data_IF_837337625712
#
_entry.id   IF_837337625712
#
_cell.length_a   1.000
_cell.length_b   1.000
_cell.length_c   1.000
_cell.angle_alpha   90.00
_cell.angle_beta   90.00
_cell.angle_gamma   90.00
#
_symmetry.space_group_name_H-M   'P 1'
#
loop_
_entity.id
_entity.type
_entity.pdbx_description
1 polymer ?
#
# COMPACT_ATOMS: atom_id res chain seq x y z
N UNK A 1 23.10 48.64 48.27
CA UNK A 1 23.90 48.16 47.19
C UNK A 1 23.39 46.70 46.89
N UNK A 2 23.13 46.84 44.99
CA UNK A 2 22.93 46.18 44.29
C UNK A 2 21.54 45.98 43.85
N UNK A 3 21.20 46.60 42.78
CA UNK A 3 19.83 46.41 41.89
C UNK A 3 20.33 45.52 40.95
N UNK A 4 19.95 44.62 40.39
CA UNK A 4 19.93 43.31 39.24
C UNK A 4 18.68 44.23 38.25
N UNK A 5 20.41 44.86 37.01
CA UNK A 5 18.84 44.97 35.78
C UNK A 5 19.14 43.48 35.03
N UNK A 6 18.03 43.02 34.82
CA UNK A 6 17.35 41.72 33.68
C UNK A 6 17.91 42.61 32.72
N UNK A 7 18.76 41.83 31.58
CA UNK A 7 19.51 41.97 30.33
C UNK A 7 18.29 40.98 29.90
N UNK A 8 17.06 41.50 29.41
CA UNK A 8 16.41 41.19 28.04
C UNK A 8 17.10 40.72 26.86
N UNK A 9 17.34 39.59 26.64
CA UNK A 9 18.29 39.38 25.34
C UNK A 9 16.75 39.00 24.27
N UNK A 10 16.75 40.17 23.60
CA UNK A 10 15.56 40.47 22.31
C UNK A 10 16.33 39.83 21.15
N UNK A 11 15.79 38.15 20.89
CA UNK A 11 16.50 37.53 19.32
C UNK A 11 15.95 38.68 18.60
N UNK A 12 16.63 38.89 18.00
CA UNK A 12 16.28 40.07 16.61
C UNK A 12 16.69 38.81 15.60
N UNK A 13 15.26 38.47 15.07
CA UNK A 13 15.17 37.32 14.08
C UNK A 13 14.93 38.19 12.74
N UNK A 14 16.31 37.96 12.08
CA UNK A 14 16.33 38.31 10.71
C UNK A 14 14.99 38.34 9.74
N UNK A 15 14.36 39.56 8.73
CA UNK A 15 13.59 39.54 8.33
C UNK A 15 13.54 38.55 6.85
N UNK A 16 15.02 38.01 6.74
CA UNK A 16 15.64 37.27 5.38
C UNK A 16 15.55 35.80 5.88
N UNK A 17 15.78 35.26 7.58
CA UNK A 17 15.32 34.23 7.93
C UNK A 17 14.31 33.90 8.30
N UNK A 18 12.94 34.64 8.40
CA UNK A 18 11.74 34.48 8.49
C UNK A 18 11.17 34.01 7.00
N UNK A 19 11.42 35.18 6.33
CA UNK A 19 10.91 34.86 4.73
C UNK A 19 11.85 33.57 3.90
N UNK A 20 12.83 32.94 4.64
CA UNK A 20 13.75 31.64 4.21
C UNK A 20 12.66 30.46 4.83
N UNK A 21 11.98 30.73 5.97
CA UNK A 21 11.37 29.30 6.98
C UNK A 21 10.16 29.26 6.36
N UNK A 22 9.64 30.92 5.60
CA UNK A 22 8.48 30.47 5.10
C UNK A 22 7.90 29.87 4.01
N UNK A 23 9.12 30.32 2.93
CA UNK A 23 8.63 29.56 1.59
C UNK A 23 9.19 28.12 1.79
N UNK A 24 10.18 27.45 2.74
CA UNK A 24 10.68 26.19 2.89
C UNK A 24 9.11 25.44 3.63
N UNK A 25 8.22 25.92 4.20
CA UNK A 25 7.08 25.57 4.75
C UNK A 25 6.08 25.34 3.43
N UNK A 26 5.93 26.54 2.77
CA UNK A 26 5.62 26.29 1.39
C UNK A 26 5.28 25.59 0.24
N UNK A 27 7.03 25.02 0.31
CA UNK A 27 7.20 23.45 -0.30
C UNK A 27 6.80 22.43 0.26
N UNK A 28 6.16 22.25 1.32
CA UNK A 28 5.41 20.97 1.46
C UNK A 28 4.18 21.30 1.25
N UNK A 29 3.83 21.61 0.28
CA UNK A 29 2.35 21.26 -0.30
C UNK A 29 2.71 19.60 -0.56
N UNK A 30 1.41 19.25 0.39
CA UNK A 30 0.74 18.11 -0.08
C UNK A 30 0.36 17.74 -1.60
N UNK A 31 1.01 16.82 -2.40
CA UNK A 31 1.07 17.02 -3.81
C UNK A 31 0.06 15.53 -3.73
N UNK A 32 -1.10 15.58 -3.99
CA UNK A 32 -1.99 14.78 -4.51
C UNK A 32 -1.90 14.39 -5.60
N UNK A 33 -0.52 13.30 -5.49
CA UNK A 33 -0.60 13.08 -6.76
C UNK A 33 -1.90 11.34 -7.09
N UNK A 34 -1.89 12.00 -8.40
CA UNK A 34 -2.77 10.68 -8.82
C UNK A 34 -3.06 9.59 -9.48
N UNK A 35 -2.91 8.37 -8.87
CA UNK A 35 -2.76 7.38 -9.95
C UNK A 35 -3.49 7.17 -10.86
N UNK A 36 -2.82 6.69 -12.08
CA UNK A 36 -2.65 6.76 -13.01
C UNK A 36 -2.33 5.54 -13.95
N UNK A 37 -2.97 4.56 -15.33
CA UNK A 37 -2.52 3.33 -15.61
C UNK A 37 -1.12 3.34 -16.26
N UNK A 38 -0.45 4.24 -16.80
CA UNK A 38 1.02 5.07 -17.46
C UNK A 38 1.80 5.28 -16.65
N UNK A 39 1.78 5.40 -15.04
CA UNK A 39 2.61 5.97 -14.22
C UNK A 39 4.28 5.67 -14.52
N UNK A 40 4.19 3.90 -15.05
CA UNK A 40 5.79 3.47 -15.57
C UNK A 40 5.80 3.30 -16.98
N UNK A 41 5.26 4.41 -17.80
CA UNK A 41 5.43 3.83 -18.89
C UNK A 41 6.65 4.20 -19.59
N UNK A 42 7.60 5.33 -18.79
CA UNK A 42 8.86 5.54 -19.23
C UNK A 42 9.52 5.21 -18.66
N UNK A 43 9.61 4.63 -17.41
CA UNK A 43 10.57 4.67 -16.61
C UNK A 43 10.76 2.61 -16.43
N UNK A 44 9.58 2.04 -16.51
CA UNK A 44 9.56 0.40 -16.20
C UNK A 44 8.08 -0.11 -16.82
N UNK A 45 8.89 0.11 -18.65
CA UNK A 45 7.69 -0.15 -19.49
C UNK A 45 6.97 -1.31 -19.17
N UNK A 46 7.69 -2.25 -18.97
CA UNK A 46 7.47 -4.00 -18.90
C UNK A 46 6.73 -4.67 -17.54
N UNK A 47 7.21 -3.23 -16.20
CA UNK A 47 6.68 -3.72 -15.32
C UNK A 47 5.18 -4.82 -15.01
N UNK A 48 4.46 -4.49 -15.77
CA UNK A 48 2.90 -5.57 -15.42
C UNK A 48 3.34 -7.31 -16.36
N UNK A 49 4.04 -7.13 -17.16
CA UNK A 49 4.62 -8.18 -17.69
C UNK A 49 5.27 -9.33 -16.90
N UNK A 50 6.72 -8.34 -16.46
CA UNK A 50 7.81 -8.76 -15.37
C UNK A 50 6.69 -9.52 -14.07
N UNK A 51 5.57 -8.87 -13.63
CA UNK A 51 5.28 -9.34 -12.80
C UNK A 51 4.05 -10.42 -13.04
N UNK A 52 3.07 -10.27 -14.51
CA UNK A 52 2.91 -11.14 -14.54
C UNK A 52 3.47 -12.88 -14.95
N UNK A 53 4.79 -12.64 -15.03
CA UNK A 53 5.97 -13.88 -15.29
C UNK A 53 6.08 -14.34 -14.21
N UNK A 54 6.29 -13.49 -13.37
CA UNK A 54 7.10 -14.67 -12.22
C UNK A 54 5.82 -15.26 -11.53
N UNK A 55 4.56 -14.08 -11.31
CA UNK A 55 3.21 -14.84 -10.64
C UNK A 55 3.00 -16.59 -11.46
N UNK A 56 2.92 -16.61 -13.12
CA UNK A 56 2.80 -17.41 -13.75
C UNK A 56 3.70 -18.25 -13.62
N UNK A 57 4.94 -18.27 -12.92
CA UNK A 57 5.51 -19.39 -12.25
C UNK A 57 5.60 -19.87 -11.47
N UNK A 58 4.95 -18.66 -10.17
CA UNK A 58 4.67 -19.46 -8.84
C UNK A 58 3.27 -20.38 -8.88
N UNK A 59 2.67 -20.23 -9.98
CA UNK A 59 1.50 -20.90 -9.85
C UNK A 59 1.79 -22.43 -10.39
N UNK A 60 2.87 -22.59 -11.27
CA UNK A 60 2.78 -24.01 -11.54
C UNK A 60 3.82 -24.97 -9.96
N UNK A 61 4.16 -24.68 -9.29
CA UNK A 61 4.09 -24.64 -7.87
C UNK A 61 3.46 -25.12 -6.71
N UNK A 62 2.32 -23.86 -6.93
CA UNK A 62 1.63 -23.29 -6.07
C UNK A 62 0.00 -22.69 -6.86
N UNK A 63 -0.65 -23.61 -7.08
CA UNK A 63 -2.01 -22.74 -7.86
C UNK A 63 -3.03 -22.10 -6.70
N UNK A 64 -2.82 -22.04 -5.43
CA UNK A 64 -3.17 -21.39 -4.45
C UNK A 64 -2.70 -19.56 -5.10
N UNK A 65 -1.26 -19.46 -5.10
CA UNK A 65 -0.44 -18.44 -5.05
C UNK A 65 -1.65 -17.06 -5.58
N UNK A 66 -2.32 -17.08 -6.51
CA UNK A 66 -2.97 -15.76 -6.80
C UNK A 66 -3.83 -15.71 -5.99
N UNK A 67 -4.93 -16.44 -5.37
CA UNK A 67 -6.11 -15.99 -4.09
C UNK A 67 -5.19 -15.19 -3.06
N UNK A 68 -3.25 -15.69 -2.78
CA UNK A 68 -2.90 -15.33 -1.53
C UNK A 68 -2.38 -13.55 -1.77
N UNK A 69 -1.80 -13.69 -3.67
CA UNK A 69 -1.64 -12.10 -3.33
C UNK A 69 -2.43 -11.19 -3.46
N UNK A 70 -3.92 -11.27 -4.59
CA UNK A 70 -4.81 -11.17 -4.21
C UNK A 70 -5.66 -10.49 -2.56
N UNK A 71 -5.73 -11.36 -1.74
CA UNK A 71 -5.65 -11.36 -0.36
C UNK A 71 -4.53 -10.21 0.33
N UNK A 72 -3.48 -10.57 -0.04
CA UNK A 72 -2.49 -9.18 0.41
C UNK A 72 -2.71 -7.95 0.15
N UNK A 73 -3.28 -8.05 -1.45
CA UNK A 73 -3.39 -6.53 -1.72
C UNK A 73 -4.76 -5.92 -0.88
N UNK A 74 -5.83 -6.73 -0.34
CA UNK A 74 -7.08 -6.12 -0.11
C UNK A 74 -6.59 -6.09 1.62
N UNK A 75 -5.43 -6.77 2.19
CA UNK A 75 -5.06 -6.55 3.19
C UNK A 75 -4.59 -4.93 3.82
N UNK A 76 -3.64 -5.05 2.50
CA UNK A 76 -2.66 -3.79 2.57
C UNK A 76 -3.80 -2.83 2.47
N UNK A 77 -4.67 -2.51 1.42
CA UNK A 77 -5.44 -1.22 1.57
C UNK A 77 -6.64 -1.07 2.80
N UNK A 78 -6.71 -2.12 3.17
CA UNK A 78 -7.85 -2.03 4.91
C UNK A 78 -7.30 -1.35 5.87
N UNK A 79 -5.86 -1.16 6.02
CA UNK A 79 -5.10 -1.11 7.04
C UNK A 79 -4.47 0.70 6.27
N UNK A 80 -4.03 1.60 6.82
CA UNK A 80 -3.59 3.07 6.85
C UNK A 80 -3.40 2.79 4.75
N UNK A 81 -4.32 2.52 4.22
CA UNK A 81 -4.06 2.78 2.72
C UNK A 81 -3.42 1.84 1.76
N UNK A 82 -3.54 1.82 0.41
CA UNK A 82 -2.63 0.87 -0.40
C UNK A 82 -0.77 1.67 -0.26
N UNK A 83 0.10 0.53 0.81
CA UNK A 83 0.44 1.46 0.86
C UNK A 83 2.05 0.48 1.16
N UNK A 84 1.61 -0.64 1.14
CA UNK A 84 2.80 -1.95 0.93
C UNK A 84 3.21 -2.01 2.84
N UNK A 85 2.33 -1.55 3.67
CA UNK A 85 2.91 -1.64 5.25
C UNK A 85 2.79 -3.23 5.81
N UNK A 86 1.82 -3.94 5.10
CA UNK A 86 1.95 -5.32 5.48
C UNK A 86 2.88 -6.09 5.14
N UNK A 87 3.73 -5.53 4.40
CA UNK A 87 4.95 -6.60 3.77
C UNK A 87 6.19 -6.17 4.83
N UNK A 88 6.10 -5.46 5.86
CA UNK A 88 7.20 -4.88 6.83
C UNK A 88 6.78 -5.94 7.77
N UNK A 89 8.02 -6.54 7.92
CA UNK A 89 8.22 -7.44 8.75
C UNK A 89 7.79 -7.31 10.51
N UNK A 90 7.62 -8.05 11.17
CA UNK A 90 7.40 -8.39 12.61
C UNK A 90 6.26 -7.32 12.98
N UNK A 91 5.42 -6.95 12.07
CA UNK A 91 3.93 -5.55 12.72
C UNK A 91 2.93 -6.27 11.97
N UNK A 92 2.13 -5.85 10.70
CA UNK A 92 0.93 -6.18 10.61
C UNK A 92 0.47 -7.85 10.15
N UNK A 93 1.84 -8.34 10.37
CA UNK A 93 1.80 -10.10 9.40
C UNK A 93 1.79 -10.54 11.30
N UNK A 94 1.45 -10.19 12.31
CA UNK A 94 1.35 -10.56 13.30
C UNK A 94 0.05 -10.13 14.20
N UNK A 95 -0.81 -9.51 13.53
CA UNK A 95 -1.96 -9.63 13.40
C UNK A 95 -3.35 -10.80 13.11
N UNK A 96 -4.26 -10.68 14.27
CA UNK A 96 -4.75 -11.89 14.13
C UNK A 96 -5.73 -12.27 12.69
N UNK A 97 -5.89 -11.22 11.75
CA UNK A 97 -6.48 -11.56 10.49
C UNK A 97 -4.96 -12.21 9.72
N UNK A 98 -4.28 -11.83 10.05
CA UNK A 98 -2.89 -12.34 9.20
C UNK A 98 -1.74 -13.05 9.58
N UNK A 99 -1.83 -14.07 10.78
CA UNK A 99 -0.91 -14.29 12.08
C UNK A 99 -1.46 -16.05 11.06
N UNK A 100 -0.34 -16.83 10.79
CA UNK A 100 -0.25 -18.01 10.33
C UNK A 100 -1.53 -18.13 9.09
N UNK A 101 -1.52 -16.94 8.13
CA UNK A 101 -3.04 -17.06 7.23
C UNK A 101 -3.04 -16.50 6.01
N UNK A 102 -1.91 -14.70 5.79
CA UNK A 102 -1.55 -14.41 5.27
C UNK A 102 -0.18 -14.95 4.47
N UNK A 103 0.13 -15.05 2.96
CA UNK A 103 1.13 -15.83 2.85
C UNK A 103 1.26 -15.07 1.21
N UNK A 104 2.09 -15.27 0.27
CA UNK A 104 2.95 -15.07 -0.52
C UNK A 104 3.93 -14.09 -0.68
N UNK A 105 4.35 -13.94 0.72
CA UNK A 105 5.41 -12.86 1.03
C UNK A 105 6.55 -12.80 0.08
N UNK A 106 7.27 -14.19 0.15
CA UNK A 106 8.24 -14.71 -0.97
C UNK A 106 8.16 -14.30 -2.21
N UNK A 107 6.88 -14.77 -2.48
CA UNK A 107 6.53 -14.75 -4.20
C UNK A 107 6.41 -12.45 -4.67
N UNK A 108 6.10 -12.11 -3.67
CA UNK A 108 6.33 -10.77 -4.02
C UNK A 108 7.65 -10.16 -3.70
N UNK A 109 8.30 -10.95 -2.95
CA UNK A 109 10.19 -10.61 -2.92
C UNK A 109 10.86 -11.09 -4.73
N UNK A 110 10.25 -12.24 -5.01
CA UNK A 110 10.76 -12.82 -6.46
C UNK A 110 10.41 -11.59 -7.02
N UNK A 111 8.99 -10.65 -7.29
CA UNK A 111 8.42 -9.82 -8.33
C UNK A 111 9.14 -8.89 -7.57
N UNK A 112 9.57 -8.13 -6.97
CA UNK A 112 10.34 -7.07 -6.34
C UNK A 112 11.58 -7.27 -7.08
N UNK A 113 12.25 -8.75 -6.52
CA UNK A 113 13.51 -8.85 -7.25
C UNK A 113 14.09 -8.75 -8.72
N UNK A 114 12.85 -9.37 -9.53
CA UNK A 114 12.16 -9.28 -11.04
C UNK A 114 12.44 -7.83 -11.40
N UNK A 115 12.00 -6.65 -10.72
CA UNK A 115 11.08 -5.75 -11.41
C UNK A 115 13.11 -5.09 -10.58
N UNK A 116 13.24 -5.09 -9.76
CA UNK A 116 14.62 -4.32 -9.29
C UNK A 116 15.70 -4.57 -10.59
N UNK A 117 15.78 -5.80 -10.86
CA UNK A 117 16.89 -6.22 -11.65
C UNK A 117 16.18 -5.26 -13.31
N UNK A 118 15.05 -5.34 -13.53
CA UNK A 118 14.89 -4.31 -14.63
C UNK A 118 15.01 -3.27 -14.72
N UNK A 119 14.49 -2.41 -13.48
CA UNK A 119 14.11 -1.22 -13.46
C UNK A 119 14.73 -0.65 -12.33
N UNK A 120 15.86 -0.94 -11.46
CA UNK A 120 16.16 -0.60 -10.31
C UNK A 120 15.42 1.17 -9.48
N UNK A 121 14.99 0.67 -8.02
CA UNK A 121 15.12 1.93 -7.62
C UNK A 121 13.38 2.52 -7.90
N UNK A 122 12.52 2.12 -8.82
CA UNK A 122 11.62 2.54 -9.89
C UNK A 122 10.22 2.26 -9.26
N UNK A 123 9.99 0.86 -9.10
CA UNK A 123 8.48 0.66 -8.58
C UNK A 123 8.31 0.43 -7.16
N UNK A 124 7.19 0.58 -6.83
CA UNK A 124 6.74 0.40 -4.95
C UNK A 124 6.33 -0.67 -4.89
N UNK A 125 6.72 -1.23 -3.96
CA UNK A 125 5.85 -2.58 -3.40
C UNK A 125 4.37 -2.43 -3.62
N UNK A 126 4.38 -1.49 -2.85
CA UNK A 126 2.51 -0.99 -3.24
C UNK A 126 1.98 -1.48 -4.28
N UNK A 127 3.10 -0.98 -5.67
CA UNK A 127 2.18 -1.28 -6.88
C UNK A 127 2.34 -2.75 -6.92
N UNK A 128 3.44 -2.86 -6.32
CA UNK A 128 3.54 -4.67 -6.80
C UNK A 128 2.18 -5.46 -6.24
N UNK A 129 1.85 -4.66 -5.41
CA UNK A 129 0.68 -5.68 -4.74
C UNK A 129 -0.64 -5.48 -5.40
N UNK A 130 -0.85 -4.04 -5.98
CA UNK A 130 -1.56 -3.77 -7.00
C UNK A 130 -2.01 -4.85 -8.07
N UNK A 131 -0.20 -4.40 -9.12
CA UNK A 131 -0.15 -5.44 -10.00
C UNK A 131 -0.22 -7.12 -10.49
N UNK A 132 0.21 -7.71 -8.79
CA UNK A 132 -0.44 -8.75 -8.82
C UNK A 132 -1.29 -9.00 -8.09
N UNK A 133 -2.17 -8.64 -7.84
CA UNK A 133 -3.69 -8.98 -7.76
C UNK A 133 -4.46 -8.71 -8.99
N UNK A 134 -4.03 -8.24 -9.87
CA UNK A 134 -4.90 -8.17 -11.65
C UNK A 134 -4.28 -9.05 -12.11
N UNK A 135 -2.64 -9.73 -12.20
CA UNK A 135 -2.60 -10.75 -12.71
C UNK A 135 -2.50 -11.79 -12.38
N UNK A 136 -3.51 -11.91 -11.35
CA UNK A 136 -3.53 -13.13 -10.67
C UNK A 136 -5.20 -13.55 -11.12
N UNK A 137 -5.83 -12.65 -10.97
CA UNK A 137 -7.52 -12.71 -11.29
C UNK A 137 -7.26 -13.07 -12.54
N UNK A 138 -6.25 -12.41 -13.79
CA UNK A 138 -6.24 -12.69 -15.13
C UNK A 138 -5.86 -13.81 -15.50
N UNK A 139 -5.22 -13.93 -14.84
CA UNK A 139 -3.84 -15.54 -15.10
C UNK A 139 -5.27 -16.65 -14.99
N UNK A 140 -5.96 -16.76 -13.66
CA UNK A 140 -7.00 -17.61 -13.40
C UNK A 140 -8.07 -17.54 -14.31
N UNK A 141 -8.07 -16.54 -15.17
CA UNK A 141 -9.39 -16.61 -16.60
C UNK A 141 -10.65 -15.92 -15.91
N UNK A 142 -9.85 -14.95 -14.92
CA UNK A 142 -10.73 -13.43 -14.52
C UNK A 142 -11.16 -12.32 -15.30
N UNK A 143 -11.39 -11.40 -15.45
CA UNK A 143 -11.22 -10.19 -15.81
C UNK A 143 -10.07 -9.42 -15.97
N UNK A 144 -9.65 -8.74 -16.63
CA UNK A 144 -8.75 -8.06 -16.74
C UNK A 144 -8.68 -6.41 -16.23
N UNK A 145 -8.55 -5.76 -16.15
CA UNK A 145 -8.28 -4.11 -15.38
C UNK A 145 -7.06 -3.46 -15.64
N UNK A 146 -7.10 -2.20 -16.44
CA UNK A 146 -5.91 -1.27 -16.23
C UNK A 146 -5.92 -1.09 -14.66
N UNK A 147 -4.39 -1.33 -13.69
CA UNK A 147 -4.01 -1.08 -12.44
C UNK A 147 -3.98 0.39 -12.71
N UNK A 148 -4.02 1.32 -11.74
CA UNK A 148 -3.87 2.78 -11.73
C UNK A 148 -2.28 2.61 -10.75
N UNK A 149 -1.44 3.45 -11.20
CA UNK A 149 -0.23 3.03 -10.31
C UNK A 149 0.37 4.30 -10.05
N UNK A 150 1.49 4.34 -9.04
CA UNK A 150 1.98 5.53 -8.68
C UNK A 150 1.77 5.44 -7.13
N UNK A 151 1.54 4.47 -6.28
CA UNK A 151 1.88 4.49 -5.03
C UNK A 151 3.00 4.51 -4.39
N UNK A 152 2.97 5.14 -3.29
CA UNK A 152 4.36 5.02 -2.37
C UNK A 152 4.49 3.89 -1.20
N UNK A 153 5.64 3.28 -0.83
CA UNK A 153 5.78 2.23 -0.09
C UNK A 153 5.90 2.81 1.52
N UNK A 154 5.14 2.81 2.11
CA UNK A 154 4.81 2.77 3.85
C UNK A 154 6.67 3.25 4.56
N UNK A 155 6.64 3.49 5.81
CA UNK A 155 7.46 3.70 6.05
C UNK A 155 7.21 2.93 7.93
N UNK A 156 5.90 2.79 8.25
CA UNK A 156 5.52 2.26 9.15
C UNK A 156 4.20 1.29 9.19
N UNK A 157 3.68 0.20 9.63
CA UNK A 157 2.66 -0.64 9.70
C UNK A 157 2.03 -0.46 10.93
N UNK A 158 0.76 -0.63 11.19
CA UNK A 158 -0.32 -0.64 12.10
C UNK A 158 -0.80 -1.79 12.13
N UNK A 159 -0.44 -2.55 13.50
CA UNK A 159 -1.35 -3.98 13.14
C UNK A 159 -1.95 -3.81 14.37
N UNK A 160 -2.56 -2.84 15.10
CA UNK A 160 -3.60 -2.02 15.65
C UNK A 160 -5.09 -2.26 14.62
N UNK A 161 -4.31 -1.14 13.59
CA UNK A 161 -5.53 -0.91 12.71
C UNK A 161 -5.92 -2.21 11.94
N UNK A 162 -4.52 -3.48 11.78
CA UNK A 162 -5.06 -4.57 11.15
C UNK A 162 -5.98 -5.36 12.09
N UNK A 163 -6.14 -5.48 13.20
CA UNK A 163 -6.88 -6.18 13.77
C UNK A 163 -8.16 -5.51 13.81
N UNK A 164 -8.11 -4.09 13.92
CA UNK A 164 -9.88 -3.08 13.70
C UNK A 164 -10.51 -3.40 12.66
N UNK A 165 -9.88 -3.17 11.57
CA UNK A 165 -10.45 -2.57 10.39
C UNK A 165 -10.50 -3.99 9.39
N UNK A 166 -9.49 -4.85 9.73
CA UNK A 166 -9.80 -5.96 8.52
C UNK A 166 -11.02 -6.88 8.70
N UNK A 167 -11.84 -6.84 8.09
CA UNK A 167 -13.29 -7.70 7.93
C UNK A 167 -12.92 -9.36 8.92
N UNK A 168 -13.81 -9.71 10.22
CA UNK A 168 -13.83 -11.09 10.51
C UNK A 168 -14.79 -12.04 9.65
N UNK A 169 -14.48 -12.91 9.23
CA UNK A 169 -15.32 -14.30 8.86
C UNK A 169 -16.52 -13.92 9.55
N UNK A 170 -16.74 -13.64 10.97
CA UNK A 170 -17.90 -14.36 11.62
C UNK A 170 -18.33 -12.92 12.00
N UNK A 171 -18.18 -11.31 11.35
CA UNK A 171 -18.97 -10.46 11.24
C UNK A 171 -19.94 -10.23 10.68
N UNK A 172 -21.59 -9.93 11.17
CA UNK A 172 -22.62 -9.42 10.62
C UNK A 172 -22.55 -8.67 9.70
N UNK A 173 -23.81 -8.85 8.50
CA UNK A 173 -23.39 -7.51 7.41
C UNK A 173 -23.26 -5.95 8.01
N UNK A 174 -24.19 -5.70 8.78
CA UNK A 174 -23.71 -4.04 9.13
C UNK A 174 -22.34 -3.56 9.73
N UNK A 175 -21.65 -4.81 10.22
CA UNK A 175 -20.24 -4.73 10.22
C UNK A 175 -19.34 -4.81 8.98
N UNK A 176 -19.68 -5.74 8.37
CA UNK A 176 -19.32 -5.31 7.55
C UNK A 176 -19.17 -4.49 6.36
N UNK A 177 -20.32 -3.45 6.33
CA UNK A 177 -20.86 -2.91 5.47
C UNK A 177 -20.31 -1.37 5.95
N UNK A 178 -20.01 -1.25 7.35
CA UNK A 178 -19.81 -0.57 8.07
C UNK A 178 -18.04 -0.66 7.89
N UNK A 179 -17.19 -1.44 8.00
CA UNK A 179 -15.80 -1.75 7.58
C UNK A 179 -15.35 -1.24 6.08
N UNK A 180 -16.26 -1.99 5.28
CA UNK A 180 -16.10 -1.16 3.49
C UNK A 180 -16.33 0.60 3.55
N UNK A 181 -17.70 0.46 4.56
CA UNK A 181 -17.63 2.05 4.13
C UNK A 181 -16.80 3.11 5.05
N UNK A 182 -15.75 2.90 6.03
CA UNK A 182 -14.82 3.42 6.70
C UNK A 182 -13.70 3.20 5.73
N UNK A 183 -13.39 2.49 4.54
CA UNK A 183 -12.54 2.53 3.70
C UNK A 183 -12.76 3.28 1.83
N UNK A 184 -14.05 3.87 2.27
CA UNK A 184 -14.67 4.47 1.37
C UNK A 184 -15.46 3.59 0.07
N UNK A 185 -16.00 1.90 0.48
CA UNK A 185 -16.94 1.15 -0.25
C UNK A 185 -17.94 1.40 -0.01
N UNK A 186 -18.90 1.24 -0.85
CA UNK A 186 -20.09 0.73 -0.81
C UNK A 186 -20.52 -0.58 -1.10
N UNK A 187 -21.66 -1.00 -0.43
CA UNK A 187 -22.35 -2.66 -0.76
C UNK A 187 -22.46 -2.89 -1.61
N UNK A 188 -22.47 -2.61 -3.17
CA UNK A 188 -21.81 -3.13 -4.01
C UNK A 188 -20.67 -3.57 -4.49
N UNK A 189 -19.79 -3.01 -3.55
CA UNK A 189 -18.08 -3.04 -3.70
C UNK A 189 -18.29 -4.38 -2.51
N UNK A 190 -18.61 -4.31 -1.89
CA UNK A 190 -18.75 -5.54 -0.73
C UNK A 190 -18.88 -6.70 -1.30
N UNK A 191 -20.01 -6.67 -1.87
CA UNK A 191 -20.79 -7.55 -2.59
C UNK A 191 -19.95 -8.52 -3.78
N UNK A 192 -19.26 -7.26 -4.80
CA UNK A 192 -18.67 -7.69 -5.94
C UNK A 192 -17.48 -8.22 -5.25
N UNK A 193 -16.55 -7.73 -4.29
CA UNK A 193 -15.10 -7.95 -3.64
C UNK A 193 -15.43 -9.40 -2.68
N UNK A 194 -16.23 -9.75 -2.26
CA UNK A 194 -16.99 -11.21 -1.66
C UNK A 194 -17.12 -12.57 -2.54
N UNK A 195 -16.71 -12.03 -4.06
CA UNK A 195 -16.93 -12.63 -5.25
C UNK A 195 -15.67 -13.73 -5.37
N UNK A 196 -14.31 -13.03 -4.35
CA UNK A 196 -13.25 -13.07 -4.85
C UNK A 196 -13.08 -14.79 -4.06
N UNK A 197 -14.01 -15.45 -3.49
CA UNK A 197 -14.32 -16.16 -2.65
C UNK A 197 -14.66 -17.81 -3.66
N UNK A 198 -14.72 -17.21 -5.01
CA UNK A 198 -15.37 -18.26 -5.67
C UNK A 198 -14.11 -19.41 -6.20
N UNK A 199 -14.35 -20.66 -6.15
CA UNK A 199 -13.44 -21.38 -6.82
C UNK A 199 -13.44 -21.44 -8.57
#
# INVERSE_FOLDING_TARGET
MGSSRGVTTTLIFSPLATTFLVTIGLLLCQSNAQLTSTFYATTCPNVSGIVSTVIQQALQSDARIGASLIRLHFHDCFVQGCDGSILLTDNEQNAAPNVNSARGFGVVDNIKTAVENACPGVVSCADILALAAEASVSLSGGPSWSVPLGRRDSRSANQGGANASIPAPFDNLSNLTSKFSAVGLNTNDLVALSGTYSN
#
